data_IF_015338516551
#
_entry.id   IF_015338516551
#
_cell.length_a   1.000
_cell.length_b   1.000
_cell.length_c   1.000
_cell.angle_alpha   90.00
_cell.angle_beta   90.00
_cell.angle_gamma   90.00
#
_symmetry.space_group_name_H-M   'P 1'
#
loop_
_entity.id
_entity.type
_entity.pdbx_description
1 polymer ?
#
# COMPACT_ATOMS: atom_id res chain seq x y z
N UNK A 1 38.74 5.91 10.33
CA UNK A 1 38.02 5.86 10.56
C UNK A 1 36.70 6.51 10.01
N UNK A 2 37.38 7.86 8.61
CA UNK A 2 36.26 7.92 7.73
C UNK A 2 35.64 6.86 6.40
N UNK A 3 36.34 5.89 6.04
CA UNK A 3 36.11 5.13 5.01
C UNK A 3 35.13 3.95 5.30
N UNK A 4 34.58 4.30 6.82
CA UNK A 4 33.44 3.09 7.34
C UNK A 4 32.65 3.85 7.75
N UNK A 5 32.40 5.24 7.87
CA UNK A 5 31.57 6.24 7.74
C UNK A 5 30.80 6.63 6.40
N UNK A 6 31.01 6.42 5.41
CA UNK A 6 31.08 6.76 4.32
C UNK A 6 30.16 5.19 3.22
N UNK A 7 31.09 4.62 3.92
CA UNK A 7 30.35 2.75 3.41
C UNK A 7 28.88 2.43 4.33
N UNK A 8 28.22 3.14 5.08
CA UNK A 8 27.51 2.84 6.14
C UNK A 8 26.15 3.98 5.97
N UNK A 9 27.10 5.46 5.12
CA UNK A 9 25.78 6.20 4.79
C UNK A 9 25.49 5.62 3.14
N UNK A 10 25.76 5.38 2.27
CA UNK A 10 26.07 4.41 1.00
C UNK A 10 24.74 3.16 1.54
N UNK A 11 24.79 2.17 2.16
CA UNK A 11 23.84 1.46 2.78
C UNK A 11 22.84 2.15 3.27
N UNK A 12 22.74 3.04 3.86
CA UNK A 12 21.27 3.67 4.13
C UNK A 12 20.19 4.24 3.19
N UNK A 13 20.70 4.70 2.24
CA UNK A 13 20.59 5.36 0.63
C UNK A 13 20.02 4.16 -0.02
N UNK A 14 20.39 3.41 -0.19
CA UNK A 14 20.01 1.84 -0.14
C UNK A 14 18.75 1.53 -0.13
N UNK A 15 18.02 1.29 1.25
CA UNK A 15 16.97 1.18 1.25
C UNK A 15 15.88 2.07 2.08
N UNK A 16 16.05 3.18 1.13
CA UNK A 16 14.88 4.07 0.95
C UNK A 16 13.92 4.04 -0.47
N UNK A 17 14.37 3.34 -1.73
CA UNK A 17 13.87 2.99 -2.63
C UNK A 17 12.67 2.13 -3.31
N UNK A 18 12.51 1.36 -2.42
CA UNK A 18 11.12 0.33 -2.58
C UNK A 18 9.85 1.03 -2.03
N UNK A 19 9.30 2.11 -2.47
CA UNK A 19 8.30 2.54 -1.71
C UNK A 19 6.77 2.23 -2.49
N UNK A 20 5.78 1.30 -2.43
CA UNK A 20 5.33 0.63 -3.39
C UNK A 20 4.42 1.99 -3.60
N UNK A 21 4.25 1.92 -4.96
CA UNK A 21 3.55 2.96 -6.10
C UNK A 21 2.16 3.14 -5.42
N UNK A 22 1.78 2.17 -4.79
CA UNK A 22 0.30 2.35 -4.98
C UNK A 22 -0.03 3.21 -3.36
N UNK A 23 0.82 3.02 -2.60
CA UNK A 23 0.72 4.02 -0.78
C UNK A 23 0.67 5.44 -1.70
N UNK A 24 1.71 5.80 -2.52
CA UNK A 24 2.30 7.10 -2.77
C UNK A 24 1.15 7.79 -3.58
N UNK A 25 0.26 6.96 -4.43
CA UNK A 25 -1.38 7.65 -5.24
C UNK A 25 -2.75 8.20 -3.76
N UNK A 26 -2.32 7.34 -2.99
CA UNK A 26 -3.60 7.83 -1.92
C UNK A 26 -3.53 8.80 -0.63
N UNK A 27 -1.89 8.64 -0.48
CA UNK A 27 -1.49 9.73 0.16
C UNK A 27 -0.95 10.69 -0.62
N UNK A 28 -0.88 11.14 -1.99
CA UNK A 28 -0.97 12.14 -2.38
C UNK A 28 -2.33 12.75 -2.66
N UNK A 29 -3.45 12.30 -2.76
CA UNK A 29 -5.19 12.78 -2.67
C UNK A 29 -4.95 13.79 -1.23
N UNK A 30 -4.82 12.65 -0.12
CA UNK A 30 -5.00 13.50 1.07
C UNK A 30 -4.15 14.34 1.74
N UNK A 31 -2.63 14.42 1.01
CA UNK A 31 -2.01 15.53 1.41
C UNK A 31 -1.79 16.47 0.50
N UNK A 32 -2.68 16.76 -1.08
CA UNK A 32 -3.35 17.74 -1.31
C UNK A 32 -4.85 18.32 -1.37
N UNK A 33 -5.51 17.29 -0.65
CA UNK A 33 -6.79 17.41 -0.09
C UNK A 33 -7.05 18.29 1.18
N UNK A 34 -5.91 17.83 2.02
CA UNK A 34 -6.14 18.21 3.33
C UNK A 34 -4.91 19.02 3.61
N UNK A 35 -4.30 19.76 2.29
CA UNK A 35 -2.86 20.95 2.81
C UNK A 35 -3.45 21.45 3.66
N UNK A 36 -4.17 22.71 3.90
CA UNK A 36 -4.40 23.64 5.27
C UNK A 36 -4.59 22.59 6.78
N UNK A 37 -5.02 21.78 6.62
CA UNK A 37 -5.25 21.00 7.61
C UNK A 37 -3.78 20.46 8.11
N UNK A 38 -3.20 20.02 7.17
CA UNK A 38 -2.30 19.44 7.35
C UNK A 38 -1.11 20.47 8.05
N UNK A 39 -0.79 21.43 7.52
CA UNK A 39 -0.25 22.77 7.88
C UNK A 39 -0.34 22.89 9.48
N UNK A 40 -1.96 23.36 9.45
CA UNK A 40 -2.97 23.77 10.78
C UNK A 40 -2.91 23.12 11.91
N UNK A 41 -2.65 21.80 11.37
CA UNK A 41 -3.44 21.15 12.22
C UNK A 41 -2.22 19.89 12.74
N UNK A 42 -1.42 19.41 11.85
CA UNK A 42 -0.85 18.14 11.55
C UNK A 42 0.81 17.97 11.64
N UNK A 43 1.19 19.60 11.04
CA UNK A 43 2.40 19.40 10.89
C UNK A 43 3.69 19.20 11.31
N UNK A 44 3.42 18.86 12.64
CA UNK A 44 4.44 18.03 14.05
C UNK A 44 4.41 17.11 14.26
N UNK A 45 2.74 16.40 13.40
CA UNK A 45 2.91 14.70 13.38
C UNK A 45 3.86 14.00 12.36
N UNK A 46 4.83 12.86 12.99
CA UNK A 46 5.46 12.27 12.30
C UNK A 46 4.65 11.28 11.35
N UNK A 47 4.86 11.07 9.96
CA UNK A 47 4.17 10.32 8.80
C UNK A 47 4.42 8.63 8.84
N UNK A 48 3.37 8.03 8.90
CA UNK A 48 3.31 6.74 8.75
C UNK A 48 2.20 6.50 10.04
N UNK A 49 2.48 5.00 10.04
CA UNK A 49 1.63 4.24 10.96
C UNK A 49 0.14 4.41 11.49
N UNK A 50 -0.58 5.75 10.49
CA UNK A 50 -2.07 5.98 10.65
C UNK A 50 -1.65 7.25 11.25
N UNK A 51 -0.79 7.92 12.12
CA UNK A 51 -0.56 9.01 12.75
C UNK A 51 -1.13 10.14 12.02
N UNK A 52 -1.17 10.46 10.83
CA UNK A 52 -1.35 11.62 10.43
C UNK A 52 -3.06 11.62 9.88
N UNK A 53 -3.70 10.40 9.89
CA UNK A 53 -4.79 10.19 9.96
C UNK A 53 -5.63 10.45 11.43
N UNK A 54 -5.21 9.72 12.04
CA UNK A 54 -5.81 9.55 13.42
C UNK A 54 -5.44 11.49 14.55
N UNK A 55 -4.64 12.54 13.95
CA UNK A 55 -4.04 13.77 13.61
C UNK A 55 -5.85 14.48 12.93
N UNK A 56 -5.91 14.22 12.16
CA UNK A 56 -7.12 14.62 11.18
C UNK A 56 -8.52 13.86 11.60
N UNK A 57 -8.42 12.95 11.94
CA UNK A 57 -9.97 12.27 13.26
C UNK A 57 -9.74 12.87 14.03
N UNK A 58 -9.04 13.66 14.91
CA UNK A 58 -8.83 14.19 16.23
C UNK A 58 -9.27 15.84 16.29
N UNK A 59 -9.29 16.41 14.84
CA UNK A 59 -10.13 17.48 14.36
C UNK A 59 -11.03 17.76 13.33
N UNK A 60 -12.13 16.45 13.33
CA UNK A 60 -12.86 16.30 12.06
C UNK A 60 -13.60 17.24 12.50
N UNK A 61 -13.98 18.04 13.10
CA UNK A 61 -14.70 19.33 13.26
C UNK A 61 -14.68 20.47 12.65
N UNK A 62 -13.54 20.39 12.15
CA UNK A 62 -12.46 21.59 11.39
C UNK A 62 -11.61 21.37 10.09
N UNK A 63 -12.13 20.02 9.66
CA UNK A 63 -11.63 19.98 8.26
C UNK A 63 -12.63 21.23 7.14
N UNK A 64 -11.74 21.25 5.86
CA UNK A 64 -12.84 21.68 5.08
C UNK A 64 -13.44 20.75 4.04
N UNK A 65 -14.38 20.81 3.87
CA UNK A 65 -15.21 20.02 2.33
C UNK A 65 -14.06 19.57 1.65
N UNK A 66 -13.12 20.12 1.16
CA UNK A 66 -12.19 19.24 0.46
C UNK A 66 -11.20 18.45 1.14
N UNK A 67 -11.02 18.63 2.64
CA UNK A 67 -10.10 17.63 3.09
C UNK A 67 -11.47 16.40 3.43
N UNK A 68 -12.37 16.57 3.80
CA UNK A 68 -13.59 15.44 3.84
C UNK A 68 -13.80 14.68 2.24
N UNK A 69 -13.94 15.61 1.51
CA UNK A 69 -13.63 14.79 0.12
C UNK A 69 -12.98 13.93 0.02
N UNK A 70 -11.31 14.55 0.26
CA UNK A 70 -10.29 13.36 -0.29
C UNK A 70 -10.30 12.11 1.03
N UNK A 71 -10.50 12.54 2.01
CA UNK A 71 -10.72 11.13 3.33
C UNK A 71 -11.54 10.40 2.57
N UNK A 72 -12.76 10.72 2.34
CA UNK A 72 -13.86 10.52 1.25
C UNK A 72 -13.70 8.93 0.15
N UNK A 73 -12.65 10.03 -0.71
CA UNK A 73 -12.29 8.92 -1.76
C UNK A 73 -11.27 8.34 -1.95
N UNK A 74 -10.57 8.31 -0.47
CA UNK A 74 -9.62 7.51 -0.44
C UNK A 74 -10.00 6.42 0.34
N UNK A 75 -10.99 6.61 1.18
CA UNK A 75 -11.62 5.09 1.92
C UNK A 75 -12.26 4.42 0.64
N UNK A 76 -13.03 4.76 -0.10
CA UNK A 76 -13.80 4.36 -1.50
C UNK A 76 -13.04 3.76 -2.32
N UNK A 77 -11.77 4.78 -2.30
CA UNK A 77 -10.36 3.59 -3.41
C UNK A 77 -9.70 2.25 -2.58
N UNK A 78 -9.79 2.48 -0.92
CA UNK A 78 -9.57 1.72 -0.56
C UNK A 78 -10.16 0.26 -0.36
N UNK A 79 -11.68 0.60 -0.10
CA UNK A 79 -12.52 -0.69 -0.28
C UNK A 79 -12.58 -1.28 -1.30
N UNK A 80 -12.84 -0.55 -2.65
CA UNK A 80 -12.40 -1.11 -3.82
C UNK A 80 -11.39 -2.02 -4.04
N UNK A 81 -10.14 -1.39 -3.64
CA UNK A 81 -9.05 -2.63 -3.83
C UNK A 81 -9.17 -3.49 -3.01
N UNK A 82 -9.06 -3.66 -1.79
CA UNK A 82 -9.19 -4.59 -0.53
C UNK A 82 -10.10 -5.55 -1.29
N UNK A 83 -11.82 -5.20 -2.05
CA UNK A 83 -12.82 -5.98 -2.50
C UNK A 83 -11.49 -7.02 -3.73
N UNK A 84 -11.35 -6.15 -4.44
CA UNK A 84 -10.63 -7.03 -5.78
C UNK A 84 -9.40 -7.73 -5.08
N UNK A 85 -8.66 -7.38 -4.07
CA UNK A 85 -7.20 -8.11 -3.03
C UNK A 85 -8.73 -9.16 -2.98
N UNK A 86 -9.41 -9.07 -2.29
CA UNK A 86 -10.17 -10.41 -1.53
C UNK A 86 -10.68 -11.46 -2.70
N UNK A 87 -11.22 -10.79 -3.51
CA UNK A 87 -11.27 -11.44 -4.76
C UNK A 87 -10.47 -12.50 -5.72
N UNK A 88 -9.19 -11.93 -5.60
CA UNK A 88 -8.51 -12.49 -5.91
C UNK A 88 -7.38 -13.80 -4.95
N UNK A 89 -7.31 -13.20 -3.96
CA UNK A 89 -7.30 -14.44 -2.66
C UNK A 89 -8.64 -15.52 -2.74
N UNK A 90 -9.71 -15.48 -2.77
CA UNK A 90 -10.63 -16.56 -2.84
C UNK A 90 -10.30 -17.25 -3.92
N UNK A 91 -10.13 -16.88 -5.38
CA UNK A 91 -9.78 -17.80 -6.56
C UNK A 91 -8.55 -18.19 -6.34
N UNK A 92 -7.26 -17.80 -5.98
CA UNK A 92 -6.16 -18.36 -5.71
C UNK A 92 -5.68 -19.28 -4.23
N UNK A 93 -6.55 -19.39 -3.47
CA UNK A 93 -6.89 -19.78 -2.30
C UNK A 93 -5.91 -21.53 -2.46
N UNK A 94 -6.69 -22.90 -2.99
CA UNK A 94 -6.28 -23.43 -3.42
C UNK A 94 -4.66 -23.74 -3.84
N UNK A 95 -4.61 -23.00 -4.61
CA UNK A 95 -3.25 -22.74 -5.69
C UNK A 95 -1.96 -22.35 -4.97
N UNK A 96 -2.58 -21.46 -3.98
CA UNK A 96 -1.27 -20.65 -2.69
C UNK A 96 -1.20 -21.66 -2.02
N UNK A 97 -2.22 -22.72 -1.26
CA UNK A 97 -1.70 -23.46 -0.47
C UNK A 97 -1.16 -25.00 -1.07
N UNK A 98 -1.18 -25.06 -2.77
CA UNK A 98 -0.30 -26.42 -3.20
C UNK A 98 1.06 -26.43 -3.47
N UNK A 99 0.61 -25.10 -4.84
CA UNK A 99 2.16 -24.43 -4.83
C UNK A 99 2.84 -23.63 -4.05
N UNK A 100 2.45 -22.40 -3.80
CA UNK A 100 3.14 -21.63 -2.91
C UNK A 100 3.72 -21.73 -1.10
N UNK A 101 3.41 -23.10 -0.90
CA UNK A 101 3.45 -24.05 0.18
C UNK A 101 4.69 -23.66 0.67
N UNK A 102 5.15 -22.49 2.03
CA UNK A 102 6.10 -22.16 2.26
C UNK A 102 7.14 -20.55 2.32
N UNK A 103 6.12 -19.99 1.52
CA UNK A 103 6.09 -18.91 0.40
C UNK A 103 5.85 -18.12 2.34
N UNK A 104 6.58 -16.71 2.22
CA UNK A 104 6.17 -16.20 3.43
C UNK A 104 4.83 -15.14 3.18
N UNK A 105 4.15 -15.08 3.68
CA UNK A 105 3.15 -14.24 3.44
C UNK A 105 4.06 -12.57 3.41
N UNK A 106 3.15 -11.20 2.80
CA UNK A 106 4.04 -10.18 2.66
C UNK A 106 4.01 -9.45 1.35
N UNK A 107 4.53 -8.52 1.51
CA UNK A 107 5.55 -8.19 0.25
C UNK A 107 5.82 -8.34 -1.15
N UNK A 108 4.03 -9.14 -1.63
CA UNK A 108 3.85 -9.52 -2.80
C UNK A 108 4.36 -10.63 -3.06
N UNK A 109 5.06 -11.56 -2.33
CA UNK A 109 5.54 -12.59 -2.46
C UNK A 109 4.78 -13.87 -2.63
N UNK A 110 3.61 -14.21 -2.35
CA UNK A 110 2.62 -15.22 -2.83
C UNK A 110 2.32 -14.74 -4.59
N UNK A 111 1.80 -13.55 -4.65
CA UNK A 111 1.40 -13.50 -6.14
C UNK A 111 2.92 -13.47 -7.03
N UNK A 112 4.04 -12.98 -6.69
CA UNK A 112 5.16 -13.57 -6.88
C UNK A 112 5.34 -15.02 -7.33
N UNK A 113 5.27 -15.78 -6.41
CA UNK A 113 5.19 -17.30 -6.33
C UNK A 113 3.98 -18.21 -7.74
N UNK A 114 2.91 -17.66 -7.32
CA UNK A 114 1.60 -17.85 -8.20
C UNK A 114 2.43 -17.41 -9.70
N UNK A 115 2.55 -16.11 -10.28
CA UNK A 115 3.37 -15.60 -11.34
C UNK A 115 4.40 -16.40 -12.08
N UNK A 116 5.18 -17.00 -11.13
CA UNK A 116 6.21 -17.66 -11.49
C UNK A 116 6.30 -18.87 -11.78
N UNK A 117 4.78 -19.63 -11.40
CA UNK A 117 3.93 -20.97 -11.65
C UNK A 117 3.16 -20.63 -12.24
N UNK A 118 2.65 -19.96 -13.39
CA UNK A 118 1.50 -19.88 -13.90
C UNK A 118 1.07 -21.13 -14.21
N UNK A 119 1.84 -22.46 -15.17
CA UNK A 119 1.23 -23.26 -15.58
C UNK A 119 0.94 -24.20 -14.69
N UNK A 120 1.25 -23.99 -13.01
CA UNK A 120 0.55 -25.12 -12.22
C UNK A 120 -0.55 -24.54 -11.52
N UNK A 121 -0.31 -23.41 -11.29
CA UNK A 121 -1.75 -22.20 -10.96
C UNK A 121 -3.48 -22.85 -11.88
N UNK A 122 -4.21 -22.25 -11.22
CA UNK A 122 -5.73 -22.96 -12.27
C UNK A 122 -5.90 -21.62 -13.16
N UNK A 123 -6.71 -21.76 -13.70
CA UNK A 123 -6.95 -20.66 -14.64
C UNK A 123 -8.09 -19.96 -14.07
N UNK A 124 -8.56 -20.06 -13.38
CA UNK A 124 -9.48 -19.87 -12.44
C UNK A 124 -8.54 -17.83 -11.75
N UNK A 125 -7.14 -18.71 -10.96
CA UNK A 125 -6.56 -17.80 -10.13
C UNK A 125 -5.75 -17.42 -11.44
N UNK A 126 -5.50 -17.75 -12.12
CA UNK A 126 -4.29 -16.90 -13.16
C UNK A 126 -5.41 -15.89 -13.69
N UNK A 127 -6.78 -15.88 -14.42
CA UNK A 127 -7.37 -14.93 -14.73
C UNK A 127 -7.84 -13.69 -13.33
N UNK A 128 -7.80 -14.26 -12.36
CA UNK A 128 -8.38 -13.07 -11.38
C UNK A 128 -7.14 -12.49 -11.16
N UNK A 129 -5.96 -13.15 -10.88
CA UNK A 129 -4.49 -12.34 -11.29
C UNK A 129 -4.62 -11.00 -12.10
N UNK A 130 -5.34 -11.37 -13.78
CA UNK A 130 -4.81 -10.76 -15.14
C UNK A 130 -6.22 -9.41 -14.57
N UNK A 131 -7.14 -9.94 -14.12
CA UNK A 131 -8.46 -8.86 -13.82
C UNK A 131 -7.87 -7.63 -13.24
N UNK A 132 -6.77 -7.87 -11.68
CA UNK A 132 -6.57 -7.31 -10.77
C UNK A 132 -5.38 -6.60 -10.93
N UNK A 133 -4.38 -7.23 -11.35
CA UNK A 133 -2.76 -7.06 -10.94
C UNK A 133 -2.08 -6.67 -12.35
N UNK A 134 -2.73 -7.30 -13.41
CA UNK A 134 -2.18 -6.84 -14.71
C UNK A 134 -2.69 -5.80 -15.39
N UNK A 135 -3.20 -4.98 -15.00
CA UNK A 135 -3.89 -3.87 -15.81
C UNK A 135 -3.13 -2.50 -15.90
#
# INVERSE_FOLDING_TARGET
MHTKSILFALLIVFMATTGSALASGLANTIATGCEKELQGFCKDVTPGEGRILACLYAHQDKLSGQCEYALYDVAAQLERAVAALTYVANECSDDIMKVCKGVRVGEGKILECLEKNEKEVSDRCNQAIKDVVRK
#
